data_IF_570878285721
#
_entry.id   IF_570878285721
#
_cell.length_a   1.000
_cell.length_b   1.000
_cell.length_c   1.000
_cell.angle_alpha   90.00
_cell.angle_beta   90.00
_cell.angle_gamma   90.00
#
_symmetry.space_group_name_H-M   'P 1'
#
loop_
_entity.id
_entity.type
_entity.pdbx_description
1 polymer ?
#
# COMPACT_ATOMS: atom_id res chain seq x y z
N UNK A 1 39.97 -11.06 -4.82
CA UNK A 1 39.99 -12.32 -4.39
C UNK A 1 39.07 -12.95 -3.23
N UNK A 2 39.57 -11.99 -2.33
CA UNK A 2 39.14 -11.96 -0.33
C UNK A 2 37.19 -12.02 -0.79
N UNK A 3 36.73 -10.94 -1.43
CA UNK A 3 35.40 -10.56 -1.65
C UNK A 3 34.40 -11.65 -1.95
N UNK A 4 35.03 -11.93 -3.30
CA UNK A 4 34.60 -13.15 -3.75
C UNK A 4 34.24 -14.69 -2.54
N UNK A 5 35.34 -14.62 -2.10
CA UNK A 5 35.02 -15.79 -0.70
C UNK A 5 34.16 -15.34 0.23
N UNK A 6 34.28 -14.20 0.56
CA UNK A 6 33.23 -13.13 1.46
C UNK A 6 31.27 -13.64 1.02
N UNK A 7 31.47 -13.56 -0.13
CA UNK A 7 30.32 -13.77 -0.29
C UNK A 7 29.82 -14.93 -0.38
N UNK A 8 30.84 -16.08 -1.11
CA UNK A 8 30.31 -17.04 -1.36
C UNK A 8 30.11 -17.56 0.30
N UNK A 9 31.08 -17.55 1.02
CA UNK A 9 30.95 -17.78 2.83
C UNK A 9 29.21 -17.35 3.72
N UNK A 10 29.09 -16.24 2.94
CA UNK A 10 27.46 -15.59 3.11
C UNK A 10 26.49 -16.06 2.76
N UNK A 11 26.83 -16.96 0.89
CA UNK A 11 25.66 -17.21 0.62
C UNK A 11 25.58 -18.48 0.90
N UNK A 12 26.27 -19.34 1.47
CA UNK A 12 26.72 -20.65 2.41
C UNK A 12 26.11 -20.47 3.28
N UNK A 13 25.95 -19.42 4.65
CA UNK A 13 25.48 -19.11 5.97
C UNK A 13 23.97 -18.54 5.72
N UNK A 14 23.41 -17.95 4.72
CA UNK A 14 22.35 -17.32 4.71
C UNK A 14 20.80 -18.22 3.48
N UNK A 15 20.73 -19.24 4.57
CA UNK A 15 19.14 -20.14 3.79
C UNK A 15 18.72 -19.19 3.53
N UNK A 16 18.01 -18.64 1.94
CA UNK A 16 16.81 -18.28 1.74
C UNK A 16 15.31 -18.97 2.05
N UNK A 17 14.90 -18.07 2.99
CA UNK A 17 13.74 -18.47 3.91
C UNK A 17 12.04 -17.54 3.69
N UNK A 18 11.17 -18.43 3.52
CA UNK A 18 10.24 -17.13 3.48
C UNK A 18 9.61 -15.75 4.29
N UNK A 19 9.58 -14.51 3.89
CA UNK A 19 9.96 -14.00 4.75
C UNK A 19 8.18 -13.60 5.90
N UNK A 20 7.41 -14.52 5.24
CA UNK A 20 6.15 -14.63 6.15
C UNK A 20 6.20 -15.87 7.25
N UNK A 21 6.11 -16.90 7.03
CA UNK A 21 6.32 -18.44 7.61
C UNK A 21 7.88 -19.18 8.14
N UNK A 22 8.73 -18.41 7.71
CA UNK A 22 10.29 -18.29 7.79
C UNK A 22 10.17 -20.14 7.18
N UNK A 23 9.97 -20.60 6.26
CA UNK A 23 10.15 -21.83 5.65
C UNK A 23 11.18 -21.97 4.55
N UNK A 24 12.28 -23.01 4.69
CA UNK A 24 12.99 -22.87 3.75
C UNK A 24 12.57 -22.49 2.22
N UNK A 25 13.39 -21.43 1.23
CA UNK A 25 12.96 -21.56 -0.08
C UNK A 25 14.11 -22.37 -0.84
N UNK A 26 14.63 -23.56 -0.30
CA UNK A 26 15.63 -24.21 -1.09
C UNK A 26 14.84 -24.84 -2.37
N UNK A 27 16.05 -24.49 -3.59
CA UNK A 27 15.48 -25.01 -4.76
C UNK A 27 14.53 -23.54 -5.58
N UNK A 28 14.11 -22.79 -4.78
CA UNK A 28 13.51 -21.93 -5.88
C UNK A 28 14.82 -21.18 -6.44
N UNK A 29 14.46 -21.38 -8.14
CA UNK A 29 15.54 -19.91 -8.78
C UNK A 29 15.48 -18.49 -8.33
N UNK A 30 14.39 -17.94 -7.74
CA UNK A 30 14.11 -16.77 -7.63
C UNK A 30 14.81 -16.25 -6.25
N UNK A 31 15.36 -17.26 -5.38
CA UNK A 31 15.72 -17.22 -4.17
C UNK A 31 17.38 -17.32 -4.15
N UNK A 32 17.94 -17.42 -5.08
CA UNK A 32 19.65 -17.45 -5.46
C UNK A 32 20.23 -16.12 -6.34
N UNK A 33 19.02 -15.11 -6.71
CA UNK A 33 19.85 -13.84 -7.23
C UNK A 33 19.46 -13.21 -6.25
N UNK A 34 19.19 -13.25 -5.07
CA UNK A 34 19.30 -12.29 -3.30
C UNK A 34 18.43 -11.11 -3.48
N UNK A 35 17.53 -10.70 -4.74
CA UNK A 35 17.02 -9.67 -5.41
C UNK A 35 15.48 -9.73 -4.95
N UNK A 36 14.67 -10.75 -4.36
CA UNK A 36 13.13 -10.17 -4.04
C UNK A 36 13.49 -10.92 -2.82
N UNK A 37 12.78 -10.40 -1.80
CA UNK A 37 12.13 -10.92 -1.05
C UNK A 37 10.70 -11.34 -0.94
N UNK A 38 10.39 -12.68 -1.91
CA UNK A 38 9.19 -13.22 -1.94
C UNK A 38 8.92 -14.72 -0.91
N UNK A 39 7.24 -14.22 -0.72
CA UNK A 39 6.97 -15.20 0.33
C UNK A 39 6.38 -16.30 -0.72
N UNK A 40 6.59 -18.24 0.37
CA UNK A 40 6.39 -19.10 -0.34
C UNK A 40 5.19 -18.72 -0.94
N UNK A 41 4.71 -20.03 -2.04
CA UNK A 41 3.64 -20.20 -2.69
C UNK A 41 2.05 -20.85 -1.39
N UNK A 42 2.86 -21.33 -0.33
CA UNK A 42 2.33 -22.00 0.84
C UNK A 42 1.32 -20.58 1.38
N UNK A 43 1.99 -19.78 1.53
CA UNK A 43 1.80 -18.33 2.16
C UNK A 43 0.86 -17.63 0.98
N UNK A 44 1.49 -17.03 0.14
CA UNK A 44 0.09 -16.82 -1.11
C UNK A 44 -0.92 -16.85 -1.06
N UNK A 45 -0.87 -18.35 -1.61
CA UNK A 45 -2.54 -18.90 -1.15
C UNK A 45 -3.20 -19.24 0.19
N UNK A 46 -2.19 -19.19 0.73
CA UNK A 46 -2.97 -19.42 2.55
C UNK A 46 -3.59 -18.18 3.04
N UNK A 47 -2.93 -16.94 2.64
CA UNK A 47 -3.30 -15.62 2.83
C UNK A 47 -4.23 -15.04 1.87
N UNK A 48 -4.11 -15.75 0.11
CA UNK A 48 -4.93 -14.97 -0.61
C UNK A 48 -4.61 -14.28 -1.03
N UNK A 49 -3.04 -13.96 -1.42
CA UNK A 49 -2.61 -12.52 -1.64
C UNK A 49 -2.46 -12.86 -3.74
N UNK A 50 -2.92 -11.77 -3.94
CA UNK A 50 -3.27 -11.27 -5.30
C UNK A 50 -3.86 -12.24 -5.88
N UNK A 51 -4.64 -13.17 -5.42
CA UNK A 51 -5.57 -13.88 -6.38
C UNK A 51 -7.12 -13.69 -6.50
N UNK A 52 -7.70 -13.07 -6.01
CA UNK A 52 -8.95 -12.70 -6.32
C UNK A 52 -9.45 -11.74 -5.56
N UNK A 53 -10.07 -10.27 -6.34
CA UNK A 53 -11.04 -9.28 -5.26
C UNK A 53 -9.28 -8.10 -5.31
N UNK A 54 -8.55 -7.90 -6.23
CA UNK A 54 -7.55 -7.58 -6.20
C UNK A 54 -7.88 -6.25 -7.01
N UNK A 55 -8.19 -5.53 -7.57
CA UNK A 55 -9.11 -4.32 -7.92
C UNK A 55 -10.35 -4.37 -8.66
N UNK A 56 -10.79 -2.85 -8.66
CA UNK A 56 -12.40 -2.41 -8.76
C UNK A 56 -12.44 -1.21 -9.10
N UNK A 57 -13.49 -1.08 -9.31
CA UNK A 57 -14.27 0.49 -9.54
C UNK A 57 -14.93 1.31 -8.68
N UNK A 58 -15.17 0.73 -7.71
CA UNK A 58 -16.17 1.14 -6.48
C UNK A 58 -15.05 1.34 -5.35
N UNK A 59 -15.32 2.80 -4.53
CA UNK A 59 -15.97 4.35 -5.28
C UNK A 59 -15.02 4.81 -5.58
N UNK A 60 -13.83 4.33 -6.32
CA UNK A 60 -13.27 5.00 -7.24
C UNK A 60 -12.29 3.78 -7.71
N UNK A 61 -11.43 4.11 -8.69
CA UNK A 61 -10.64 2.68 -9.00
C UNK A 61 -9.52 2.26 -8.26
N UNK A 62 -9.54 0.86 -8.15
CA UNK A 62 -8.58 0.48 -6.55
C UNK A 62 -7.79 -0.88 -7.34
N UNK A 63 -6.85 -0.85 -6.61
CA UNK A 63 -5.64 -1.94 -6.96
C UNK A 63 -5.19 -2.11 -5.46
N UNK A 64 -5.28 -3.85 -5.11
CA UNK A 64 -4.97 -4.44 -3.42
C UNK A 64 -4.29 -5.18 -3.93
N UNK A 65 -3.78 -5.87 -3.12
CA UNK A 65 -2.69 -6.99 -2.90
C UNK A 65 -3.91 -8.05 -2.45
N UNK A 66 -4.91 -8.05 -1.42
CA UNK A 66 -6.35 -8.85 -1.08
C UNK A 66 -6.96 -8.30 -0.59
N UNK A 67 -8.02 -9.15 -0.18
CA UNK A 67 -9.31 -8.87 0.71
C UNK A 67 -9.04 -9.05 2.65
N UNK A 68 -9.32 -7.39 2.98
CA UNK A 68 -9.13 -7.29 4.15
C UNK A 68 -9.97 -8.05 5.07
N UNK A 69 -9.58 -9.65 5.29
CA UNK A 69 -10.32 -10.34 6.00
C UNK A 69 -9.28 -11.54 6.37
N UNK A 70 -9.80 -12.72 7.56
CA UNK A 70 -9.28 -13.88 8.02
C UNK A 70 -7.45 -13.77 8.31
N UNK A 71 -6.67 -14.34 7.67
CA UNK A 71 -4.99 -14.48 7.74
C UNK A 71 -5.07 -13.19 7.03
N UNK A 72 -5.23 -12.85 6.24
CA UNK A 72 -4.57 -11.51 5.35
C UNK A 72 -4.56 -10.32 6.23
N UNK A 73 -6.16 -10.36 6.92
CA UNK A 73 -6.17 -8.99 8.10
C UNK A 73 -5.14 -9.45 9.20
N UNK A 74 -4.89 -10.65 9.31
CA UNK A 74 -4.07 -10.46 10.89
C UNK A 74 -2.37 -10.08 10.00
N UNK A 75 -2.10 -10.67 9.34
CA UNK A 75 -0.57 -10.06 8.89
C UNK A 75 -0.66 -8.77 8.22
N UNK A 76 -1.67 -8.14 8.28
CA UNK A 76 -1.87 -6.63 7.74
C UNK A 76 -2.08 -5.70 8.86
N UNK A 77 -2.57 -6.25 9.79
CA UNK A 77 -2.41 -5.66 11.46
C UNK A 77 -0.63 -5.47 11.74
N UNK A 78 -0.18 -7.00 11.83
CA UNK A 78 1.27 -7.25 12.01
C UNK A 78 2.19 -6.45 11.54
N UNK A 79 2.23 -5.97 9.93
CA UNK A 79 3.10 -5.00 8.86
C UNK A 79 2.58 -3.75 9.70
N UNK A 80 1.53 -3.65 10.29
CA UNK A 80 1.17 -1.86 11.03
C UNK A 80 2.10 -1.69 12.01
N UNK A 81 2.27 -2.95 13.00
CA UNK A 81 3.04 -2.88 14.19
C UNK A 81 4.50 -2.80 13.46
N UNK A 82 4.67 -3.47 12.33
CA UNK A 82 6.60 -3.51 12.16
C UNK A 82 6.61 -3.34 10.56
N UNK A 83 6.27 -2.08 10.12
CA UNK A 83 5.72 -1.98 8.79
C UNK A 83 7.51 -2.11 8.02
N UNK A 84 8.27 -1.71 8.76
CA UNK A 84 9.77 -2.25 7.94
C UNK A 84 10.70 -3.41 8.05
N UNK A 85 9.73 -4.49 8.91
CA UNK A 85 9.75 -5.95 8.65
C UNK A 85 10.30 -6.45 7.77
N UNK A 86 10.86 -7.74 7.46
CA UNK A 86 11.09 -8.30 6.59
C UNK A 86 10.00 -8.91 5.18
N UNK A 87 8.81 -9.23 6.74
CA UNK A 87 7.52 -9.27 6.15
C UNK A 87 6.84 -8.23 5.17
N UNK A 88 6.99 -7.05 6.13
CA UNK A 88 6.11 -5.68 5.43
C UNK A 88 6.96 -5.59 3.87
N UNK A 89 8.34 -5.22 3.81
CA UNK A 89 8.91 -5.47 2.57
C UNK A 89 8.20 -6.30 1.53
N UNK A 90 8.30 -7.53 1.69
CA UNK A 90 7.87 -8.87 0.99
C UNK A 90 6.87 -8.15 0.45
N UNK A 91 5.66 -8.05 0.78
CA UNK A 91 4.20 -7.60 1.21
C UNK A 91 4.00 -6.80 0.04
N UNK A 92 5.07 -5.71 0.60
CA UNK A 92 4.81 -4.31 -0.19
C UNK A 92 5.42 -4.97 -1.63
N UNK A 93 6.64 -5.41 -1.51
CA UNK A 93 7.12 -5.35 -3.52
C UNK A 93 5.93 -6.88 -4.06
N UNK A 94 5.52 -7.30 -3.02
CA UNK A 94 4.53 -8.82 -3.81
C UNK A 94 3.19 -7.79 -4.32
N UNK A 95 3.41 -6.47 -3.75
CA UNK A 95 2.15 -5.82 -4.50
C UNK A 95 2.39 -4.60 -5.69
N UNK A 96 3.41 -4.47 -5.50
CA UNK A 96 4.10 -3.44 -6.63
C UNK A 96 4.32 -4.32 -8.20
N UNK A 97 4.71 -5.13 -7.51
CA UNK A 97 4.38 -6.86 -8.67
C UNK A 97 3.36 -7.27 -9.76
N UNK A 98 2.59 -7.49 -8.37
CA UNK A 98 1.08 -8.03 -8.77
C UNK A 98 0.59 -6.70 -9.79
N UNK A 99 0.41 -5.45 -9.44
CA UNK A 99 -0.20 -4.20 -9.90
C UNK A 99 0.97 -3.02 -10.35
N UNK A 100 1.71 -3.53 -11.69
CA UNK A 100 2.37 -2.78 -11.96
C UNK A 100 2.13 -0.91 -12.53
N UNK A 101 2.47 -0.27 -12.73
CA UNK A 101 2.38 1.25 -12.84
C UNK A 101 2.01 1.78 -13.98
N UNK A 102 1.75 2.19 -14.57
CA UNK A 102 1.99 3.41 -16.07
C UNK A 102 3.74 3.95 -15.65
N UNK A 103 4.19 4.22 -16.71
CA UNK A 103 5.51 4.99 -16.34
C UNK A 103 4.80 6.19 -16.36
N UNK A 104 5.70 7.24 -15.22
CA UNK A 104 5.67 8.15 -15.19
C UNK A 104 4.14 8.55 -14.02
N UNK A 105 4.01 7.26 -13.63
CA UNK A 105 2.73 7.50 -12.55
C UNK A 105 3.47 8.42 -11.49
N UNK A 106 2.55 8.84 -10.68
CA UNK A 106 3.22 9.94 -9.83
C UNK A 106 2.84 9.48 -8.23
N UNK A 107 2.82 8.58 -6.86
CA UNK A 107 2.22 8.03 -6.21
C UNK A 107 2.32 9.35 -4.62
N UNK A 108 0.87 9.38 -4.62
CA UNK A 108 0.41 10.57 -3.31
C UNK A 108 0.09 9.76 -1.96
N UNK A 109 0.98 9.06 -1.16
CA UNK A 109 0.26 8.89 0.60
C UNK A 109 -0.34 9.69 0.81
N UNK A 110 -1.62 9.04 1.80
CA UNK A 110 -2.39 9.63 2.08
C UNK A 110 -1.76 9.86 3.71
N UNK A 111 -2.29 11.18 3.88
CA UNK A 111 -1.76 10.77 5.57
C UNK A 111 -2.48 10.90 6.09
N UNK A 112 -1.50 9.92 7.64
CA UNK A 112 -2.54 9.53 8.67
C UNK A 112 -3.27 10.56 9.51
N UNK A 113 -4.52 10.52 9.93
CA UNK A 113 -5.01 11.04 11.26
C UNK A 113 -4.13 11.17 12.51
N UNK A 114 -3.53 10.09 12.87
CA UNK A 114 -2.89 10.60 13.96
C UNK A 114 -1.69 11.17 14.22
N UNK A 115 -1.75 12.31 14.58
CA UNK A 115 -0.74 13.18 15.05
C UNK A 115 0.76 11.90 15.77
N UNK A 116 -0.13 11.79 17.17
CA UNK A 116 1.42 11.10 18.03
C UNK A 116 1.56 9.83 17.19
N UNK A 117 1.17 9.10 16.58
CA UNK A 117 1.16 7.95 15.75
C UNK A 117 1.29 8.06 14.43
N UNK A 118 1.88 8.68 13.49
CA UNK A 118 2.11 8.32 12.04
C UNK A 118 2.34 7.33 11.38
N UNK A 119 0.69 6.87 10.77
CA UNK A 119 0.88 5.43 10.17
C UNK A 119 1.99 5.43 8.94
N UNK A 120 3.36 5.21 9.14
CA UNK A 120 4.49 5.33 7.52
C UNK A 120 4.24 4.43 6.39
N UNK A 121 2.79 3.37 6.67
CA UNK A 121 2.76 2.66 5.85
C UNK A 121 2.38 3.16 4.48
N UNK A 122 1.50 3.91 4.16
CA UNK A 122 1.46 4.72 2.84
C UNK A 122 2.71 5.52 1.93
N UNK A 123 3.81 5.68 2.78
CA UNK A 123 4.74 6.02 2.36
C UNK A 123 6.05 4.88 1.87
N UNK A 124 5.62 3.95 2.50
CA UNK A 124 6.73 2.63 2.55
C UNK A 124 5.84 1.94 1.22
N UNK A 125 4.82 1.53 0.79
CA UNK A 125 3.85 1.25 0.25
C UNK A 125 4.75 1.93 -1.62
N UNK A 126 4.25 3.25 -1.25
CA UNK A 126 4.68 4.22 -2.74
C UNK A 126 6.01 3.89 -2.74
N UNK A 127 7.31 4.23 -1.28
CA UNK A 127 8.39 4.01 -2.04
C UNK A 127 8.80 2.43 -2.17
N UNK A 128 7.86 1.10 -2.19
CA UNK A 128 8.39 0.06 -2.87
C UNK A 128 7.86 -0.09 -4.29
N UNK A 129 7.22 0.29 -4.89
CA UNK A 129 7.04 0.82 -6.35
C UNK A 129 8.25 1.32 -7.35
N UNK A 130 8.90 2.11 -6.58
CA UNK A 130 10.22 2.29 -7.65
C UNK A 130 9.62 3.79 -8.31
N UNK A 131 8.47 3.96 -8.37
CA UNK A 131 7.64 5.38 -8.68
C UNK A 131 8.09 6.75 -7.93
N UNK A 132 8.33 7.71 -8.53
CA UNK A 132 8.10 9.14 -7.77
C UNK A 132 7.46 9.01 -6.67
N UNK A 133 7.14 9.64 -6.18
CA UNK A 133 6.34 9.95 -4.78
C UNK A 133 6.65 11.30 -4.44
N UNK A 134 5.05 12.06 -3.96
CA UNK A 134 4.75 13.27 -3.47
C UNK A 134 4.37 13.46 -2.26
N UNK A 135 4.43 13.92 -1.53
CA UNK A 135 3.54 15.00 -0.03
C UNK A 135 2.63 16.05 -0.66
N UNK A 136 1.64 15.64 -1.39
CA UNK A 136 1.01 16.38 -2.12
C UNK A 136 -0.28 17.35 -1.33
N UNK A 137 -0.79 15.73 -0.19
CA UNK A 137 -2.08 15.99 1.06
C UNK A 137 -1.61 16.77 2.03
N UNK A 138 -2.26 17.73 2.97
CA UNK A 138 -2.02 18.08 4.15
C UNK A 138 -3.01 17.82 4.81
N UNK A 139 -3.35 17.58 5.96
CA UNK A 139 -4.96 17.23 6.69
C UNK A 139 -4.99 18.55 7.30
N UNK A 140 -5.85 19.04 7.11
CA UNK A 140 -6.69 20.25 7.95
C UNK A 140 -7.44 20.37 9.41
N UNK A 141 -7.58 19.13 9.70
CA UNK A 141 -8.25 18.86 11.03
C UNK A 141 -7.94 17.26 11.19
N UNK A 142 -7.67 17.66 12.57
CA UNK A 142 -8.34 16.04 13.26
C UNK A 142 -9.08 15.65 13.53
N UNK A 143 -9.55 14.49 12.30
CA UNK A 143 -11.09 14.13 12.20
C UNK A 143 -11.88 13.72 14.11
N UNK A 144 -12.93 13.87 14.51
CA UNK A 144 -13.34 13.72 14.76
C UNK A 144 -13.31 11.80 15.30
N UNK A 145 -13.20 11.65 16.42
CA UNK A 145 -12.98 10.22 17.15
C UNK A 145 -14.03 9.46 16.18
N UNK A 146 -14.01 8.52 15.12
CA UNK A 146 -14.48 8.09 14.26
C UNK A 146 -15.39 6.87 14.76
N UNK A 147 -15.21 6.14 16.01
CA UNK A 147 -15.41 4.84 16.64
C UNK A 147 -17.06 4.48 16.60
N UNK A 148 -18.05 5.96 16.72
CA UNK A 148 -19.50 5.90 16.32
C UNK A 148 -20.01 6.65 15.48
N UNK A 149 -19.40 6.79 14.16
CA UNK A 149 -20.10 7.38 13.01
C UNK A 149 -20.41 6.28 12.18
N UNK A 150 -21.95 6.12 11.57
CA UNK A 150 -22.64 5.79 10.95
C UNK A 150 -21.37 5.46 9.24
N UNK A 151 -22.18 5.11 8.12
CA UNK A 151 -21.55 5.28 6.98
C UNK A 151 -21.32 6.71 6.10
N UNK A 152 -22.64 7.44 6.05
CA UNK A 152 -22.99 8.64 6.08
C UNK A 152 -22.36 9.57 6.72
N UNK A 153 -22.07 9.56 8.03
CA UNK A 153 -21.62 10.59 9.14
C UNK A 153 -20.07 10.47 8.83
N UNK A 154 -19.67 9.62 8.48
CA UNK A 154 -18.03 9.42 7.88
C UNK A 154 -17.48 9.81 6.67
N UNK A 155 -18.58 10.05 5.62
CA UNK A 155 -18.18 11.16 4.55
C UNK A 155 -18.45 12.30 4.35
N UNK A 156 -19.71 13.00 5.31
CA UNK A 156 -19.08 14.27 5.84
C UNK A 156 -18.66 15.10 6.95
N UNK A 157 -18.11 13.54 7.62
CA UNK A 157 -16.95 14.07 8.75
C UNK A 157 -15.55 14.70 7.64
N UNK A 158 -15.73 14.02 6.32
CA UNK A 158 -13.97 14.13 5.70
C UNK A 158 -13.93 15.33 4.57
N UNK A 159 -15.35 16.15 4.32
CA UNK A 159 -15.53 17.07 3.68
C UNK A 159 -14.27 18.19 4.34
N UNK A 160 -13.24 18.74 3.25
CA UNK A 160 -12.14 19.33 3.93
C UNK A 160 -11.72 19.21 4.94
N UNK A 161 -10.96 17.37 5.07
CA UNK A 161 -10.36 17.00 6.02
C UNK A 161 -8.99 17.22 5.21
N UNK A 162 -8.90 17.12 4.03
CA UNK A 162 -7.45 17.40 2.98
C UNK A 162 -7.49 18.71 2.59
N UNK A 163 -6.08 19.10 2.08
CA UNK A 163 -5.88 20.18 1.40
C UNK A 163 -4.89 19.78 0.44
N UNK A 164 -5.06 20.21 -0.46
CA UNK A 164 -3.92 19.88 -1.36
C UNK A 164 -3.12 21.02 -1.34
N UNK A 165 -1.35 20.40 -1.12
CA UNK A 165 -0.30 21.88 -1.47
C UNK A 165 -0.39 21.93 -2.99
N UNK A 166 -0.59 23.55 -3.14
CA UNK A 166 0.09 23.65 -4.76
C UNK A 166 1.30 22.88 -5.30
N UNK A 167 1.18 22.59 -6.29
CA UNK A 167 2.52 21.79 -6.88
C UNK A 167 3.24 22.87 -7.24
N UNK A 168 5.01 22.39 -6.63
CA UNK A 168 5.50 23.36 -7.39
C UNK A 168 5.82 23.08 -8.70
N UNK A 169 5.52 24.49 -9.27
CA UNK A 169 5.53 24.72 -10.89
C UNK A 169 6.46 23.86 -11.70
N UNK A 170 7.11 23.03 -11.01
CA UNK A 170 8.46 22.72 -11.93
C UNK A 170 8.51 21.34 -12.38
N UNK A 171 7.87 20.34 -11.07
CA UNK A 171 7.80 18.95 -11.03
C UNK A 171 6.65 18.09 -11.43
N UNK A 172 5.49 18.74 -11.31
CA UNK A 172 4.32 18.21 -11.82
C UNK A 172 3.29 18.30 -12.91
N UNK A 173 3.63 17.90 -14.30
CA UNK A 173 3.19 18.04 -15.42
C UNK A 173 2.13 17.64 -15.57
N UNK A 174 0.87 18.59 -16.40
CA UNK A 174 -0.09 18.01 -16.18
C UNK A 174 -0.40 16.22 -16.98
N UNK A 175 0.72 15.83 -17.16
CA UNK A 175 0.66 14.66 -18.01
C UNK A 175 0.88 13.25 -16.62
N UNK A 176 0.91 13.74 -15.56
CA UNK A 176 1.30 12.72 -14.23
C UNK A 176 -0.55 11.94 -13.95
N UNK A 177 -0.27 10.87 -14.36
CA UNK A 177 -1.35 10.42 -13.69
C UNK A 177 -1.09 9.48 -11.57
N UNK A 178 -2.31 10.35 -11.15
CA UNK A 178 -1.69 10.44 -9.72
C UNK A 178 -2.28 9.36 -9.02
N UNK A 179 -1.61 8.80 -8.50
CA UNK A 179 -2.16 7.23 -7.76
C UNK A 179 -2.10 7.46 -6.02
N UNK A 180 -3.38 7.58 -5.67
CA UNK A 180 -3.30 7.70 -4.20
C UNK A 180 -2.68 6.43 -3.52
N UNK A 181 -2.38 6.23 -2.17
CA UNK A 181 -1.65 5.37 -1.54
C UNK A 181 -2.18 5.37 -0.17
N UNK A 182 -2.66 4.43 0.44
CA UNK A 182 -3.14 4.11 1.94
C UNK A 182 -2.96 2.31 2.11
N UNK A 183 -2.95 2.35 3.27
CA UNK A 183 -2.66 0.82 3.99
C UNK A 183 -3.95 0.09 3.55
N UNK A 184 -5.48 0.38 4.38
CA UNK A 184 -6.26 -0.68 4.01
C UNK A 184 -7.63 0.23 3.25
N UNK A 185 -8.36 -0.02 2.55
CA UNK A 185 -9.35 0.49 1.46
C UNK A 185 -10.48 0.33 2.39
N UNK A 186 -11.40 0.90 2.90
CA UNK A 186 -12.45 0.07 3.88
C UNK A 186 -13.87 0.80 2.72
N UNK A 187 -14.20 1.99 3.47
CA UNK A 187 -15.75 2.51 2.73
C UNK A 187 -15.29 3.55 1.62
N UNK A 188 -13.66 3.86 1.78
CA UNK A 188 -13.50 4.68 0.52
C UNK A 188 -13.31 6.21 0.97
N UNK A 189 -14.04 6.29 1.89
CA UNK A 189 -14.30 7.84 1.85
C UNK A 189 -13.08 8.47 2.31
N UNK A 190 -12.10 8.55 2.99
CA UNK A 190 -10.76 8.64 2.63
C UNK A 190 -10.14 9.19 1.80
N UNK A 191 -10.38 8.11 0.85
CA UNK A 191 -9.12 8.11 -0.32
C UNK A 191 -10.44 9.41 -1.13
N UNK A 192 -11.71 9.04 -1.56
CA UNK A 192 -12.91 10.14 -2.06
C UNK A 192 -12.35 11.83 -1.43
N UNK A 193 -12.18 11.96 -0.59
CA UNK A 193 -11.97 13.55 -0.05
C UNK A 193 -10.59 13.52 -0.46
N UNK A 194 -9.57 12.73 -0.08
CA UNK A 194 -8.03 13.04 -0.62
C UNK A 194 -8.27 13.40 -2.50
N UNK A 195 -9.02 12.83 -3.12
CA UNK A 195 -9.23 12.62 -4.58
C UNK A 195 -9.70 14.31 -4.65
N UNK A 196 -11.02 14.66 -3.84
CA UNK A 196 -11.71 15.75 -3.96
C UNK A 196 -10.72 16.85 -3.75
N UNK A 197 -9.84 17.01 -2.61
CA UNK A 197 -8.57 17.93 -2.65
C UNK A 197 -8.03 18.40 -3.68
N UNK A 198 -7.35 16.57 -4.38
CA UNK A 198 -6.58 17.22 -5.26
C UNK A 198 -7.06 17.21 -6.58
N UNK A 199 -7.88 17.56 -7.16
CA UNK A 199 -9.55 17.59 -8.01
C UNK A 199 -9.25 19.00 -7.88
N UNK A 200 -9.47 19.93 -7.11
CA UNK A 200 -9.28 21.26 -6.55
C UNK A 200 -8.63 21.73 -6.62
N UNK A 201 -7.19 21.66 -6.60
CA UNK A 201 -6.21 21.83 -6.99
C UNK A 201 -5.89 21.78 -8.30
N UNK A 202 -6.43 21.09 -9.27
CA UNK A 202 -6.60 20.89 -10.79
C UNK A 202 -5.82 19.20 -11.15
N UNK A 203 -5.58 18.56 -10.19
CA UNK A 203 -4.67 17.32 -10.22
C UNK A 203 -5.96 16.37 -10.79
N UNK A 204 -5.20 15.49 -11.82
CA UNK A 204 -6.22 14.01 -11.90
C UNK A 204 -5.23 13.21 -11.08
N UNK A 205 -6.46 12.60 -10.33
CA UNK A 205 -6.38 11.34 -10.13
C UNK A 205 -6.40 10.58 -10.44
N UNK A 206 -6.08 8.80 -10.75
CA UNK A 206 -6.46 7.71 -11.30
C UNK A 206 -7.34 6.42 -10.72
N UNK A 207 -6.71 6.63 -9.83
CA UNK A 207 -7.19 5.51 -8.48
C UNK A 207 -6.34 5.89 -7.20
N UNK A 208 -6.72 4.84 -6.33
CA UNK A 208 -6.15 3.99 -4.82
C UNK A 208 -5.19 2.57 -5.49
N UNK A 209 -3.81 3.07 -4.61
CA UNK A 209 -3.48 1.55 -4.03
C UNK A 209 -3.47 1.29 -2.48
N UNK A 210 -3.65 0.08 -2.55
CA UNK A 210 -3.70 -0.38 -0.72
C UNK A 210 -3.12 -1.71 -0.89
N UNK A 211 -2.68 -2.23 0.78
CA UNK A 211 -2.09 -3.49 0.89
C UNK A 211 -3.67 -3.99 0.48
N UNK A 212 -4.65 -3.55 1.48
CA UNK A 212 -5.89 -4.75 1.82
C UNK A 212 -6.98 -4.19 1.04
N UNK A 213 -8.18 -4.71 0.58
CA UNK A 213 -9.39 -4.24 0.33
C UNK A 213 -10.91 -4.75 1.65
N UNK A 214 -11.16 -4.24 1.89
CA UNK A 214 -12.59 -4.25 2.98
C UNK A 214 -13.82 -4.94 2.25
N UNK A 215 -13.96 -6.00 2.30
CA UNK A 215 -15.15 -6.86 1.35
C UNK A 215 -16.42 -5.93 0.95
N UNK A 216 -17.11 -5.24 0.19
CA UNK A 216 -18.50 -4.61 0.26
C UNK A 216 -19.33 -5.82 1.23
N UNK A 217 -20.21 -4.65 2.38
CA UNK A 217 -21.24 -5.99 2.80
C UNK A 217 -22.17 -6.08 1.59
N UNK A 218 -22.30 -7.29 1.68
CA UNK A 218 -23.87 -7.50 0.81
C UNK A 218 -24.71 -7.25 1.80
N UNK A 219 -25.43 -6.23 1.50
CA UNK A 219 -26.38 -6.17 1.59
C UNK A 219 -27.91 -7.55 1.56
N UNK A 220 -27.80 -8.12 2.82
CA UNK A 220 -28.62 -9.45 3.22
C UNK A 220 -29.71 -8.49 2.54
N UNK A 221 -30.50 -8.95 1.58
CA UNK A 221 -31.94 -9.55 1.13
C UNK A 221 -32.26 -9.70 1.89
#
# INVERSE_FOLDING_TARGET
MFDALLKAAQALLIQPSCPICRASLEGNPAAKTGAVLQPCGLCIEGYGLGQSNTSGNEPLPWKALGTYQGEFRQLVLQIKQQPQSRTGRAVIQLLANHHPLPQGALLVPIPSWKKKRSNPLPKLIAAGFGQPSTMLLQRTRAGLSQHHLNRSMRMHNLDGAFHAAPAPHASIQPKHELWLVDDILTTGATAIAARNALTQAGHRVHGVICLARTPARRNGR
#
